data_IF_071251507039
#
_entry.id   IF_071251507039
#
_cell.length_a   1.000
_cell.length_b   1.000
_cell.length_c   1.000
_cell.angle_alpha   90.00
_cell.angle_beta   90.00
_cell.angle_gamma   90.00
#
_symmetry.space_group_name_H-M   'P 1'
#
loop_
_entity.id
_entity.type
_entity.pdbx_description
1 polymer ?
#
# COMPACT_ATOMS: atom_id res chain seq x y z
N UNK A 1 -23.93 -17.34 -19.88
CA UNK A 1 -24.86 -17.77 -20.63
C UNK A 1 -25.54 -16.98 -22.08
N UNK A 2 -25.79 -17.15 -22.99
CA UNK A 2 -25.89 -16.17 -24.45
C UNK A 2 -27.35 -15.47 -23.76
N UNK A 3 -28.21 -16.25 -23.05
CA UNK A 3 -29.69 -16.05 -22.58
C UNK A 3 -29.36 -14.93 -21.41
N UNK A 4 -28.43 -15.53 -20.32
CA UNK A 4 -28.49 -14.01 -19.74
C UNK A 4 -27.91 -12.83 -20.03
N UNK A 5 -26.82 -12.64 -20.95
CA UNK A 5 -26.69 -11.76 -21.73
C UNK A 5 -28.29 -10.69 -22.34
N UNK A 6 -29.16 -11.32 -22.92
CA UNK A 6 -29.62 -10.98 -23.35
C UNK A 6 -30.47 -9.61 -22.26
N UNK A 7 -30.55 -10.03 -20.77
CA UNK A 7 -31.40 -9.61 -20.05
C UNK A 7 -30.54 -8.44 -19.24
N UNK A 8 -29.27 -8.48 -19.82
CA UNK A 8 -28.23 -7.27 -18.89
C UNK A 8 -28.47 -6.62 -19.58
N UNK A 9 -27.93 -5.07 -18.93
CA UNK A 9 -27.58 -3.35 -19.80
C UNK A 9 -26.72 -3.24 -19.81
N UNK A 10 -25.57 -4.17 -19.63
CA UNK A 10 -23.78 -4.23 -19.81
C UNK A 10 -23.28 -4.91 -20.13
N UNK A 11 -22.04 -5.14 -20.70
CA UNK A 11 -21.45 -6.19 -20.96
C UNK A 11 -20.33 -6.96 -19.90
N UNK A 12 -20.90 -8.15 -19.39
CA UNK A 12 -20.84 -8.98 -18.44
C UNK A 12 -19.21 -8.81 -18.84
N UNK A 13 -18.86 -9.15 -20.08
CA UNK A 13 -17.14 -9.48 -19.98
C UNK A 13 -16.29 -8.50 -19.64
N UNK A 14 -16.85 -7.53 -20.04
CA UNK A 14 -15.74 -6.39 -19.60
C UNK A 14 -15.51 -6.16 -17.87
N UNK A 15 -17.00 -6.15 -16.96
CA UNK A 15 -17.04 -6.27 -16.07
C UNK A 15 -16.50 -7.10 -15.26
N UNK A 16 -16.12 -8.28 -15.67
CA UNK A 16 -15.51 -9.71 -14.98
C UNK A 16 -14.12 -9.23 -15.65
N UNK A 17 -13.63 -9.26 -16.96
CA UNK A 17 -12.44 -8.71 -17.40
C UNK A 17 -11.44 -7.41 -16.48
N UNK A 18 -12.40 -6.20 -15.84
CA UNK A 18 -12.11 -5.20 -14.99
C UNK A 18 -11.92 -5.42 -13.66
N UNK A 19 -12.54 -6.71 -13.26
CA UNK A 19 -12.61 -7.02 -11.54
C UNK A 19 -11.64 -8.14 -11.89
N UNK A 20 -11.04 -8.75 -12.32
CA UNK A 20 -9.89 -9.79 -12.42
C UNK A 20 -8.81 -8.59 -12.70
N UNK A 21 -8.38 -7.85 -13.30
CA UNK A 21 -7.06 -6.76 -13.61
C UNK A 21 -7.37 -6.37 -12.11
N UNK A 22 -7.86 -5.78 -12.00
CA UNK A 22 -8.12 -4.88 -10.28
C UNK A 22 -7.79 -6.57 -9.02
N UNK A 23 -7.98 -7.29 -9.32
CA UNK A 23 -7.76 -8.54 -8.41
C UNK A 23 -5.99 -8.86 -8.65
N UNK A 24 -5.39 -8.63 -9.45
CA UNK A 24 -4.17 -9.16 -9.96
C UNK A 24 -3.01 -7.81 -9.50
N UNK A 25 -3.91 -6.13 -10.10
CA UNK A 25 -3.44 -4.97 -9.08
C UNK A 25 -3.07 -5.39 -7.53
N UNK A 26 -4.27 -5.48 -6.78
CA UNK A 26 -4.12 -5.83 -5.63
C UNK A 26 -3.45 -6.91 -4.93
N UNK A 27 -2.87 -7.78 -6.10
CA UNK A 27 -1.55 -8.82 -6.25
C UNK A 27 -0.60 -8.63 -5.72
N UNK A 28 -0.07 -7.44 -6.87
CA UNK A 28 1.03 -6.88 -7.07
C UNK A 28 1.50 -6.05 -5.49
N UNK A 29 0.42 -5.26 -4.74
CA UNK A 29 0.72 -4.47 -3.74
C UNK A 29 0.93 -5.68 -2.13
N UNK A 30 -0.20 -6.83 -2.43
CA UNK A 30 0.07 -7.57 -1.24
C UNK A 30 1.60 -8.42 -1.83
N UNK A 31 2.31 -8.59 -2.79
CA UNK A 31 3.60 -8.77 -3.10
C UNK A 31 4.60 -7.93 -2.45
N UNK A 32 4.70 -6.67 -2.69
CA UNK A 32 5.59 -5.40 -2.25
C UNK A 32 5.19 -5.16 -0.85
N UNK A 33 3.97 -5.31 -0.22
CA UNK A 33 3.97 -5.63 1.11
C UNK A 33 4.39 -6.39 2.04
N UNK A 34 4.60 -8.00 1.75
CA UNK A 34 5.02 -9.29 1.99
C UNK A 34 6.49 -9.20 2.04
N UNK A 35 6.94 -8.08 1.14
CA UNK A 35 8.36 -8.25 1.00
C UNK A 35 9.20 -7.06 2.14
N UNK A 36 8.27 -5.84 2.19
CA UNK A 36 8.96 -5.18 3.14
C UNK A 36 8.58 -5.58 4.27
N UNK A 37 7.33 -6.33 4.93
CA UNK A 37 6.87 -7.59 5.84
C UNK A 37 7.93 -8.15 6.48
N UNK A 38 9.34 -8.64 5.26
CA UNK A 38 10.37 -9.75 5.70
C UNK A 38 11.34 -8.88 6.31
N UNK A 39 11.77 -7.50 6.43
CA UNK A 39 12.46 -6.69 7.08
C UNK A 39 12.33 -7.27 8.52
N UNK A 40 13.38 -7.42 9.67
CA UNK A 40 12.93 -7.48 10.89
C UNK A 40 14.34 -6.57 11.64
N UNK A 41 15.27 -6.25 11.04
CA UNK A 41 15.99 -5.33 11.58
C UNK A 41 16.05 -4.32 12.36
N UNK A 42 14.67 -3.00 12.18
CA UNK A 42 14.26 -2.17 12.60
C UNK A 42 12.99 -1.55 12.84
N UNK A 43 12.15 -2.41 13.86
CA UNK A 43 10.98 -2.75 14.42
C UNK A 43 10.79 -1.88 15.55
N UNK A 44 9.73 -1.13 15.21
CA UNK A 44 9.08 0.55 16.20
C UNK A 44 7.73 -0.58 17.04
N UNK A 45 8.03 -1.04 18.38
CA UNK A 45 7.43 -2.01 18.65
C UNK A 45 6.02 -0.86 18.85
N UNK A 46 4.64 -1.87 18.67
CA UNK A 46 3.51 -1.02 19.04
C UNK A 46 3.43 -0.06 20.67
N UNK A 47 3.31 -0.55 21.57
CA UNK A 47 3.75 0.35 23.23
C UNK A 47 2.11 0.16 23.41
N UNK A 48 1.15 -0.80 22.82
CA UNK A 48 -0.32 -0.03 23.46
C UNK A 48 -0.68 0.98 23.07
N UNK A 49 -0.37 1.90 21.60
CA UNK A 49 -0.67 2.81 21.28
C UNK A 49 -0.69 2.73 19.58
N UNK A 50 -1.65 3.86 18.91
CA UNK A 50 -1.55 4.00 17.89
C UNK A 50 -0.35 4.59 17.15
N UNK A 51 -0.63 4.99 15.58
CA UNK A 51 0.98 5.81 15.12
C UNK A 51 0.83 7.06 15.78
N UNK A 52 1.69 7.33 16.66
CA UNK A 52 1.95 8.66 17.63
C UNK A 52 2.79 9.29 16.57
N UNK A 53 3.43 10.90 16.36
CA UNK A 53 4.67 11.75 16.51
C UNK A 53 5.92 11.14 16.67
N UNK A 54 6.34 10.51 17.88
CA UNK A 54 7.07 9.73 18.54
C UNK A 54 7.51 8.59 17.90
N UNK A 55 6.65 7.79 17.25
CA UNK A 55 6.82 6.59 16.88
C UNK A 55 7.11 7.18 14.92
N UNK A 56 6.89 8.04 14.24
CA UNK A 56 7.23 8.90 13.31
C UNK A 56 8.62 9.75 13.33
N UNK A 57 8.72 9.93 14.08
CA UNK A 57 10.33 10.57 14.52
C UNK A 57 11.20 9.64 14.29
N UNK A 58 11.19 8.33 15.34
CA UNK A 58 11.77 7.46 15.41
C UNK A 58 12.69 6.58 14.32
N UNK A 59 11.29 6.36 13.26
CA UNK A 59 11.43 6.20 12.34
C UNK A 59 12.26 7.18 11.23
N UNK A 60 12.14 8.55 11.10
CA UNK A 60 12.92 9.09 11.00
C UNK A 60 14.57 9.23 11.22
N UNK A 61 14.50 8.98 12.50
CA UNK A 61 15.92 9.20 13.23
C UNK A 61 16.72 7.99 12.89
N UNK A 62 16.09 6.60 12.91
CA UNK A 62 16.82 5.19 12.51
C UNK A 62 17.09 5.03 10.93
N UNK A 63 16.13 6.21 9.90
CA UNK A 63 16.95 6.81 8.63
C UNK A 63 17.77 7.43 8.23
N UNK A 64 17.79 8.63 9.04
CA UNK A 64 19.24 9.52 9.72
C UNK A 64 20.86 8.53 9.89
N UNK A 65 20.44 7.50 10.91
CA UNK A 65 20.83 6.50 11.61
C UNK A 65 22.10 5.46 10.84
N UNK A 66 21.09 5.31 9.34
CA UNK A 66 21.51 4.40 8.69
C UNK A 66 21.85 4.80 7.17
N UNK A 67 22.05 6.00 7.00
CA UNK A 67 22.79 6.97 6.10
C UNK A 67 21.66 6.75 4.89
N UNK A 68 20.30 6.23 5.28
CA UNK A 68 19.30 6.41 4.04
C UNK A 68 19.15 7.84 2.96
N UNK A 69 19.67 7.43 2.00
CA UNK A 69 19.60 8.99 0.96
C UNK A 69 18.12 9.70 1.55
N UNK A 70 17.93 10.78 1.47
CA UNK A 70 16.65 12.00 0.89
C UNK A 70 17.08 12.16 -0.12
N UNK A 71 16.23 11.66 -1.20
CA UNK A 71 16.12 12.35 -2.54
C UNK A 71 14.96 12.41 -2.92
N UNK A 72 14.20 12.18 -2.02
CA UNK A 72 12.61 12.18 -2.23
C UNK A 72 12.07 10.60 -2.90
N UNK A 73 12.90 9.84 -1.95
CA UNK A 73 12.46 8.01 -2.62
C UNK A 73 12.09 7.93 -1.59
N UNK A 74 11.27 8.23 -0.24
CA UNK A 74 11.21 7.48 1.03
C UNK A 74 9.94 7.70 0.81
N UNK A 75 9.02 6.53 1.30
CA UNK A 75 7.98 6.04 1.60
C UNK A 75 7.23 5.85 3.10
N UNK A 76 6.18 6.30 3.42
CA UNK A 76 5.09 5.31 4.40
C UNK A 76 4.22 4.81 4.01
N UNK A 77 3.94 3.62 4.39
CA UNK A 77 2.94 2.89 3.89
C UNK A 77 1.69 2.55 5.40
N UNK A 78 1.03 3.40 5.32
CA UNK A 78 0.17 3.30 6.71
C UNK A 78 -1.37 2.47 6.63
N UNK A 79 -2.12 2.18 7.42
CA UNK A 79 -3.75 2.07 7.42
C UNK A 79 -4.47 3.12 7.55
N UNK A 80 -5.70 2.61 7.35
CA UNK A 80 -6.55 3.73 7.55
C UNK A 80 -7.09 4.65 8.96
N UNK A 81 -6.72 3.83 10.46
CA UNK A 81 -6.66 3.89 11.12
C UNK A 81 -5.70 4.94 11.45
N UNK A 82 -4.49 4.49 11.18
CA UNK A 82 -3.21 5.51 11.45
C UNK A 82 -3.03 6.82 10.96
N UNK A 83 -3.75 6.83 9.25
CA UNK A 83 -3.96 8.20 8.64
C UNK A 83 -4.96 8.41 9.43
N UNK A 84 -6.05 8.24 10.25
CA UNK A 84 -6.75 9.01 10.72
C UNK A 84 -6.17 9.66 12.53
N UNK A 85 -5.04 9.32 12.96
CA UNK A 85 -4.44 8.97 13.55
C UNK A 85 -3.25 10.43 13.07
N UNK A 86 -2.91 10.15 12.43
CA UNK A 86 -2.06 11.28 12.03
C UNK A 86 -2.66 12.69 11.48
N UNK A 87 -3.48 12.79 11.19
CA UNK A 87 -4.63 14.16 11.10
C UNK A 87 -4.94 14.53 12.18
N UNK A 88 -4.72 13.91 13.36
CA UNK A 88 -5.03 14.31 14.78
C UNK A 88 -3.40 15.17 15.12
N UNK A 89 -2.66 15.16 14.72
CA UNK A 89 -1.38 14.97 14.77
C UNK A 89 -1.17 17.15 14.36
N UNK A 90 -0.91 17.88 14.83
CA UNK A 90 -0.75 19.24 14.57
C UNK A 90 0.07 19.58 13.69
N UNK A 91 1.41 18.98 13.61
CA UNK A 91 2.45 18.67 13.15
C UNK A 91 2.24 18.78 11.72
N UNK A 92 1.68 17.46 11.16
CA UNK A 92 1.03 17.21 10.03
C UNK A 92 -0.22 17.72 9.63
N UNK A 93 -0.93 17.89 10.36
CA UNK A 93 -2.49 18.64 9.72
C UNK A 93 -2.41 20.09 9.46
N UNK A 94 -1.59 21.49 9.92
CA UNK A 94 -1.62 22.53 9.99
C UNK A 94 -0.85 23.03 9.02
N UNK A 95 -1.33 23.82 8.33
CA UNK A 95 -0.63 24.50 7.14
C UNK A 95 0.57 25.20 7.96
N UNK A 96 0.80 25.94 8.82
CA UNK A 96 1.86 26.74 9.08
C UNK A 96 3.08 25.67 9.53
N UNK A 97 2.73 24.66 9.70
CA UNK A 97 3.61 23.39 9.08
C UNK A 97 4.43 22.60 8.26
N UNK A 98 3.28 22.45 7.11
CA UNK A 98 3.55 21.73 5.73
C UNK A 98 3.13 23.14 5.07
N UNK A 99 2.88 23.72 4.66
CA UNK A 99 2.20 24.77 3.65
C UNK A 99 1.04 24.52 3.32
N UNK A 100 0.15 25.56 3.05
CA UNK A 100 -1.28 25.53 2.23
C UNK A 100 -1.24 24.16 1.11
N UNK A 101 -0.56 24.32 0.29
CA UNK A 101 -0.97 23.80 -0.46
C UNK A 101 -0.72 22.08 -0.38
N UNK A 102 -0.43 21.35 0.66
CA UNK A 102 0.31 20.47 0.97
C UNK A 102 -0.49 19.70 2.48
N UNK A 103 -1.84 20.53 2.54
CA UNK A 103 -2.74 19.98 3.86
C UNK A 103 -3.94 19.17 3.48
N UNK A 104 -3.44 18.34 4.21
CA UNK A 104 -4.19 16.97 4.22
C UNK A 104 -5.86 16.83 3.91
N UNK A 105 -6.63 18.01 4.22
CA UNK A 105 -7.97 17.98 4.18
C UNK A 105 -8.41 18.20 2.70
N UNK A 106 -7.54 19.31 2.12
CA UNK A 106 -7.60 19.07 0.81
C UNK A 106 -8.12 17.80 -0.51
N UNK A 107 -7.63 16.63 -0.28
CA UNK A 107 -7.65 15.99 -1.19
C UNK A 107 -7.29 14.65 0.30
N UNK A 108 -8.51 13.77 0.91
CA UNK A 108 -8.35 13.38 2.23
C UNK A 108 -7.55 11.68 1.66
N UNK A 109 -7.73 11.23 0.60
CA UNK A 109 -7.30 10.35 -0.24
C UNK A 109 -6.02 9.79 -1.08
N UNK A 110 -4.88 11.26 -1.13
CA UNK A 110 -3.86 11.41 -1.83
C UNK A 110 -2.88 11.43 -0.85
N UNK A 111 -1.78 10.45 -1.29
CA UNK A 111 0.06 10.75 -0.95
C UNK A 111 0.28 11.94 -0.36
N UNK A 112 0.86 12.03 0.63
CA UNK A 112 1.24 13.13 1.47
C UNK A 112 2.67 13.01 1.79
N UNK A 113 3.30 14.79 1.36
CA UNK A 113 4.60 14.81 1.89
C UNK A 113 4.68 15.53 2.97
N UNK A 114 5.23 14.83 4.29
CA UNK A 114 5.19 14.98 5.67
C UNK A 114 7.14 14.21 5.64
N UNK A 115 8.23 15.61 6.73
CA UNK A 115 9.36 15.10 6.97
C UNK A 115 10.07 14.59 5.63
N UNK A 116 9.75 14.51 4.80
CA UNK A 116 10.83 14.33 3.06
C UNK A 116 10.11 13.30 3.04
N UNK A 117 9.23 12.48 3.70
CA UNK A 117 8.92 11.21 3.12
C UNK A 117 7.29 11.64 2.33
N UNK A 118 6.97 10.72 1.72
CA UNK A 118 5.09 10.26 0.95
C UNK A 118 4.57 9.72 1.84
N UNK A 119 3.50 9.94 2.41
CA UNK A 119 2.68 8.94 3.50
C UNK A 119 1.66 8.73 2.53
N UNK A 120 1.03 7.45 2.08
CA UNK A 120 0.05 6.50 1.62
C UNK A 120 -0.65 5.73 2.57
N UNK A 121 -2.03 6.06 2.30
CA UNK A 121 -2.65 5.06 3.60
C UNK A 121 -3.25 3.89 2.21
N UNK A 122 -3.17 2.53 3.12
CA UNK A 122 -3.18 1.52 2.17
C UNK A 122 -4.22 0.76 3.05
N UNK A 123 -5.28 0.01 2.61
CA UNK A 123 -5.91 -0.99 3.18
C UNK A 123 -5.53 -2.52 3.27
N UNK A 124 -4.75 -2.92 2.45
CA UNK A 124 -4.05 -4.25 2.61
C UNK A 124 -3.19 -4.79 3.50
N UNK A 125 -2.38 -3.76 4.88
CA UNK A 125 -1.33 -3.87 5.27
C UNK A 125 -2.00 -5.29 6.57
N UNK A 126 -0.60 -5.52 6.83
CA UNK A 126 -1.12 -7.02 7.50
C UNK A 126 -1.50 -6.70 9.13
N UNK A 127 -2.55 -7.38 9.69
CA UNK A 127 -2.67 -7.20 10.76
C UNK A 127 -2.46 -8.40 12.07
N UNK A 128 -1.81 -8.61 12.77
CA UNK A 128 -2.03 -9.92 13.99
C UNK A 128 -3.21 -10.19 14.79
N UNK A 129 -2.73 -11.59 15.02
CA UNK A 129 -3.78 -11.62 16.19
C UNK A 129 -4.36 -11.12 17.52
N UNK A 130 -3.78 -9.84 17.26
CA UNK A 130 -3.85 -8.93 18.72
C UNK A 130 -4.28 -7.66 18.61
N UNK A 131 -4.54 -7.60 17.13
CA UNK A 131 -5.19 -6.35 16.53
C UNK A 131 -3.97 -5.35 16.24
N UNK A 132 -2.95 -5.95 16.18
CA UNK A 132 -1.53 -4.56 15.69
C UNK A 132 -1.04 -4.91 14.26
N UNK A 133 -1.29 -3.43 13.91
CA UNK A 133 -1.10 -3.46 12.71
C UNK A 133 0.19 -3.09 12.21
N UNK A 134 0.96 -3.54 10.91
CA UNK A 134 1.96 -3.17 10.42
C UNK A 134 2.33 -2.21 9.24
N UNK A 135 2.88 -1.12 9.94
CA UNK A 135 3.02 -0.40 8.71
C UNK A 135 4.42 0.13 8.48
N UNK A 136 5.25 0.94 7.29
CA UNK A 136 6.24 0.58 6.37
C UNK A 136 6.79 2.00 5.86
N UNK A 137 7.95 1.98 6.63
CA UNK A 137 8.41 3.28 6.31
C UNK A 137 9.85 3.14 5.70
N UNK A 138 9.40 3.09 4.51
CA UNK A 138 10.67 2.41 3.54
C UNK A 138 11.38 3.65 2.15
N UNK A 139 12.43 3.22 1.77
CA UNK A 139 13.24 3.85 0.90
C UNK A 139 12.93 3.35 -0.29
N UNK A 140 12.80 3.71 -1.53
CA UNK A 140 12.64 3.01 -3.10
C UNK A 140 13.79 1.98 -3.61
N UNK A 141 14.52 2.14 -3.24
CA UNK A 141 16.11 1.57 -3.17
C UNK A 141 15.66 0.30 -2.73
N UNK A 142 15.14 -0.27 -1.20
CA UNK A 142 15.24 -1.08 -0.37
C UNK A 142 14.15 -2.74 -0.52
N UNK A 143 13.39 -1.98 -1.56
CA UNK A 143 12.38 -3.37 -2.28
C UNK A 143 12.35 -3.36 -3.92
N UNK A 144 12.57 -4.18 -3.80
CA UNK A 144 12.69 -4.11 -5.65
C UNK A 144 11.81 -5.34 -6.08
N UNK A 145 11.67 -4.75 -7.27
CA UNK A 145 9.78 -5.15 -7.91
C UNK A 145 10.10 -5.42 -9.42
N UNK A 146 10.02 -6.39 -10.06
CA UNK A 146 10.37 -6.40 -11.66
C UNK A 146 8.72 -7.23 -12.05
N UNK A 147 8.49 -7.13 -13.17
CA UNK A 147 7.71 -7.22 -14.09
C UNK A 147 7.72 -8.00 -15.39
N UNK A 148 7.46 -9.39 -15.46
CA UNK A 148 8.10 -10.34 -16.12
C UNK A 148 7.05 -10.04 -17.41
N UNK A 149 5.51 -9.98 -17.04
CA UNK A 149 4.73 -9.18 -17.95
C UNK A 149 3.69 -8.89 -17.05
N UNK A 150 2.96 -7.99 -18.01
CA UNK A 150 1.91 -6.48 -16.97
C UNK A 150 0.43 -7.69 -17.45
N UNK A 151 -0.61 -7.24 -16.62
CA UNK A 151 -1.86 -7.71 -17.06
C UNK A 151 -2.47 -8.02 -18.41
N UNK A 152 -2.31 -8.96 -18.49
CA UNK A 152 -3.28 -9.60 -19.96
C UNK A 152 -4.48 -10.11 -19.69
N UNK A 153 -5.36 -9.45 -20.75
CA UNK A 153 -6.41 -10.12 -20.61
C UNK A 153 -7.27 -10.88 -21.76
N UNK A 154 -7.57 -12.09 -21.59
CA UNK A 154 -7.56 -13.16 -22.82
C UNK A 154 -9.16 -12.78 -22.63
N UNK A 155 -9.95 -13.15 -24.12
CA UNK A 155 -11.59 -13.05 -24.12
C UNK A 155 -12.00 -14.14 -24.95
N UNK A 156 -12.10 -15.47 -25.02
CA UNK A 156 -12.01 -16.90 -25.95
C UNK A 156 -14.23 -17.19 -25.53
N UNK A 157 -14.06 -17.41 -26.65
CA UNK A 157 -15.61 -18.22 -26.77
C UNK A 157 -15.35 -19.89 -26.72
N UNK A 158 -15.94 -20.71 -25.52
CA UNK A 158 -15.84 -21.68 -25.27
C UNK A 158 -17.31 -22.36 -26.39
N UNK A 159 -16.74 -22.75 -27.36
CA UNK A 159 -17.90 -23.46 -27.99
C UNK A 159 -19.01 -25.19 -27.07
N UNK A 160 -17.80 -25.46 -26.28
CA UNK A 160 -18.63 -26.86 -25.81
C UNK A 160 -18.99 -26.01 -24.40
N UNK A 161 -19.29 -25.07 -24.10
CA UNK A 161 -19.56 -24.62 -23.31
C UNK A 161 -20.61 -23.52 -22.99
N UNK A 162 -21.12 -22.82 -24.95
CA UNK A 162 -21.87 -21.52 -25.10
C UNK A 162 -21.67 -20.63 -23.93
N UNK A 163 -20.31 -20.61 -23.78
CA UNK A 163 -20.14 -19.35 -23.31
C UNK A 163 -18.46 -18.65 -23.03
N UNK A 164 -18.67 -17.39 -22.75
CA UNK A 164 -17.28 -16.32 -22.50
C UNK A 164 -16.44 -17.19 -21.69
N UNK A 165 -15.24 -17.43 -21.87
CA UNK A 165 -13.84 -17.66 -20.89
C UNK A 165 -13.13 -16.22 -20.70
N UNK A 166 -13.37 -15.58 -19.72
CA UNK A 166 -12.28 -14.65 -19.27
C UNK A 166 -11.02 -14.81 -18.36
N UNK A 167 -9.82 -14.49 -18.86
CA UNK A 167 -8.52 -15.06 -18.23
C UNK A 167 -7.77 -13.74 -18.28
N UNK A 168 -7.12 -13.52 -17.04
CA UNK A 168 -6.61 -12.34 -16.86
C UNK A 168 -4.64 -13.12 -16.11
N UNK A 169 -4.35 -12.88 -16.55
CA UNK A 169 -2.87 -13.26 -16.36
C UNK A 169 -1.83 -11.93 -16.50
N UNK A 170 -0.77 -12.01 -15.33
CA UNK A 170 0.22 -11.54 -15.25
C UNK A 170 1.66 -12.17 -14.29
N UNK A 171 2.70 -11.82 -14.41
CA UNK A 171 3.92 -12.42 -13.76
C UNK A 171 4.90 -11.52 -13.40
N UNK A 172 4.66 -11.58 -12.14
CA UNK A 172 5.04 -10.31 -11.64
C UNK A 172 5.87 -11.05 -9.90
N UNK A 173 6.91 -10.12 -9.52
CA UNK A 173 7.61 -10.72 -8.02
C UNK A 173 8.14 -9.39 -7.72
N UNK A 174 8.05 -9.70 -6.02
CA UNK A 174 9.06 -8.36 -5.35
C UNK A 174 9.64 -9.33 -4.55
N UNK A 175 10.94 -8.53 -3.97
CA UNK A 175 11.73 -8.94 -2.62
C UNK A 175 12.70 -8.06 -2.09
N UNK A 176 12.50 -8.11 -0.89
CA UNK A 176 13.86 -7.37 -0.25
C UNK A 176 15.22 -7.17 -0.43
N UNK A 177 15.62 -6.26 -0.64
CA UNK A 177 16.61 -6.04 -1.07
C UNK A 177 17.82 -5.16 0.10
N UNK A 178 17.40 -4.50 0.90
CA UNK A 178 18.26 -3.52 1.90
C UNK A 178 17.18 -3.66 2.75
N UNK A 179 17.56 -4.18 4.27
CA UNK A 179 17.15 -4.36 5.47
C UNK A 179 17.08 -2.50 6.06
N UNK A 180 18.79 -2.36 5.79
CA UNK A 180 18.41 -0.58 6.12
C UNK A 180 17.48 0.16 5.60
N UNK A 181 17.13 -0.08 4.86
CA UNK A 181 16.43 1.28 3.96
C UNK A 181 15.10 0.65 4.47
N UNK A 182 14.45 0.23 5.67
CA UNK A 182 12.99 -0.25 5.87
C UNK A 182 12.86 -0.42 7.61
N UNK A 183 11.69 -0.03 7.96
CA UNK A 183 11.81 0.40 9.76
C UNK A 183 10.40 0.08 9.63
N UNK A 184 9.93 -1.49 10.17
CA UNK A 184 8.29 -1.55 10.40
C UNK A 184 8.17 -0.77 11.48
N UNK A 185 6.61 -0.22 11.65
CA UNK A 185 5.77 0.25 12.93
C UNK A 185 4.70 -0.46 13.30
N UNK A 186 4.82 -0.65 14.31
CA UNK A 186 3.91 -1.47 14.80
C UNK A 186 2.72 0.06 15.36
N UNK A 187 1.27 -0.70 15.28
CA UNK A 187 0.66 0.19 15.51
C UNK A 187 -0.38 -0.75 16.40
N UNK A 188 -0.98 -0.48 17.28
CA UNK A 188 -1.76 -0.69 18.66
C UNK A 188 -3.62 -0.20 17.26
N UNK A 189 -4.36 -1.20 17.25
CA UNK A 189 -5.76 -1.08 16.57
C UNK A 189 -7.05 -1.41 17.82
N UNK A 190 -6.47 -2.09 18.73
CA UNK A 190 -7.38 -2.16 20.35
C UNK A 190 -8.39 -0.64 19.97
N UNK A 191 -9.56 -1.19 20.53
CA UNK A 191 -10.82 -0.17 20.71
C UNK A 191 -10.34 0.87 21.87
#
# INVERSE_FOLDING_TARGET
DKLDEIKLNHDERQVIAAAGANALGRKTDEMIINALDAADDHVIVDGNVGLTLDKALEAFEIFGGNDVPDDGGRFAVVGWKQWAELLQIDEFSNADYIGAEQLPFSSITQAKMWLGTVWIPHSGLPIDGNDIRSCYFYHKTAVGHASGSDVQTDITWHGDRASFFVNNMMSQGAALIDEAGIVVINCDETP
#
